data_IF_636562599167
#
_entry.id   IF_636562599167
#
_cell.length_a   1.000
_cell.length_b   1.000
_cell.length_c   1.000
_cell.angle_alpha   90.00
_cell.angle_beta   90.00
_cell.angle_gamma   90.00
#
_symmetry.space_group_name_H-M   'P 1'
#
loop_
_entity.id
_entity.type
_entity.pdbx_description
1 polymer ?
#
# COMPACT_ATOMS: atom_id res chain seq x y z
N UNK A 1 -29.57 24.11 -61.12
CA UNK A 1 -30.54 23.82 -60.03
C UNK A 1 -30.63 22.18 -59.91
N UNK A 2 -28.81 21.84 -59.96
CA UNK A 2 -28.71 20.39 -59.77
C UNK A 2 -27.95 19.68 -59.11
N UNK A 3 -26.97 20.45 -59.06
CA UNK A 3 -25.30 20.37 -58.18
C UNK A 3 -25.57 20.72 -56.97
N UNK A 4 -26.59 21.92 -56.59
CA UNK A 4 -26.35 22.34 -54.92
C UNK A 4 -27.41 21.74 -54.24
N UNK A 5 -28.28 20.38 -54.88
CA UNK A 5 -29.39 19.69 -54.55
C UNK A 5 -28.48 17.95 -54.22
N UNK A 6 -26.96 17.43 -54.90
CA UNK A 6 -26.33 16.78 -54.67
C UNK A 6 -25.22 16.77 -53.59
N UNK A 7 -25.02 17.71 -53.22
CA UNK A 7 -24.01 18.05 -52.37
C UNK A 7 -24.52 18.11 -50.91
N UNK A 8 -25.80 19.10 -50.96
CA UNK A 8 -26.81 19.09 -49.53
C UNK A 8 -27.28 17.82 -49.35
N UNK A 9 -27.35 16.83 -49.82
CA UNK A 9 -28.08 15.56 -49.64
C UNK A 9 -26.86 14.64 -49.21
N UNK A 10 -25.47 15.20 -50.06
CA UNK A 10 -23.93 14.11 -49.27
C UNK A 10 -24.13 15.31 -48.11
N UNK A 11 -24.06 15.98 -47.72
CA UNK A 11 -23.93 17.16 -46.75
C UNK A 11 -24.74 16.61 -44.96
N UNK A 12 -26.16 16.34 -45.94
CA UNK A 12 -27.01 15.92 -44.96
C UNK A 12 -26.82 14.37 -44.35
N UNK A 13 -26.41 13.55 -45.38
CA UNK A 13 -26.29 12.12 -45.19
C UNK A 13 -25.12 11.96 -44.34
N UNK A 14 -23.57 12.68 -44.76
CA UNK A 14 -22.81 12.56 -43.92
C UNK A 14 -22.91 12.86 -42.29
N UNK A 15 -23.81 14.21 -41.79
CA UNK A 15 -24.49 14.14 -40.34
C UNK A 15 -25.07 13.33 -40.07
N UNK A 16 -25.79 12.81 -40.65
CA UNK A 16 -26.69 12.04 -40.22
C UNK A 16 -26.07 10.39 -39.69
N UNK A 17 -24.90 9.65 -40.96
CA UNK A 17 -24.02 8.63 -40.25
C UNK A 17 -23.75 9.06 -39.72
N UNK A 18 -22.60 10.36 -39.05
CA UNK A 18 -21.87 10.59 -37.92
C UNK A 18 -22.59 10.39 -36.81
N UNK A 19 -24.13 10.75 -36.98
CA UNK A 19 -25.28 11.00 -35.50
C UNK A 19 -25.13 9.27 -35.26
N UNK A 20 -25.32 8.62 -35.84
CA UNK A 20 -25.83 6.76 -35.73
C UNK A 20 -24.56 6.27 -35.21
N UNK A 21 -22.84 6.55 -35.35
CA UNK A 21 -21.65 6.10 -34.88
C UNK A 21 -21.73 6.66 -33.53
N UNK A 22 -22.23 7.50 -33.25
CA UNK A 22 -21.93 7.99 -32.02
C UNK A 22 -22.88 8.04 -31.03
N UNK A 23 -24.26 7.95 -31.65
CA UNK A 23 -25.55 7.63 -30.93
C UNK A 23 -25.36 6.44 -30.16
N UNK A 24 -24.69 5.12 -30.36
CA UNK A 24 -24.43 3.55 -29.51
C UNK A 24 -23.26 4.02 -28.30
N UNK A 25 -22.38 5.29 -28.78
CA UNK A 25 -21.49 5.53 -28.14
C UNK A 25 -21.90 6.44 -26.76
N UNK A 26 -22.84 7.34 -26.91
CA UNK A 26 -23.99 8.30 -26.06
C UNK A 26 -24.45 7.33 -25.37
N UNK A 27 -24.79 6.21 -26.02
CA UNK A 27 -26.22 5.23 -25.61
C UNK A 27 -25.31 4.46 -24.23
N UNK A 28 -24.06 4.38 -24.80
CA UNK A 28 -23.11 3.51 -23.71
C UNK A 28 -22.77 4.23 -22.97
N UNK A 29 -22.40 5.30 -22.82
CA UNK A 29 -22.08 6.87 -21.72
C UNK A 29 -23.34 6.76 -21.08
N UNK A 30 -24.20 6.98 -21.41
CA UNK A 30 -25.43 7.29 -20.26
C UNK A 30 -26.12 6.19 -19.75
N UNK A 31 -25.74 4.81 -20.16
CA UNK A 31 -25.74 3.47 -19.31
C UNK A 31 -25.04 2.82 -18.68
N UNK A 32 -23.91 3.93 -18.37
CA UNK A 32 -22.68 3.38 -17.58
C UNK A 32 -23.21 3.48 -16.52
N UNK A 33 -23.90 2.68 -15.79
CA UNK A 33 -23.77 2.42 -14.29
C UNK A 33 -22.54 2.40 -13.40
N UNK A 34 -21.73 2.63 -12.69
CA UNK A 34 -21.38 1.89 -11.69
C UNK A 34 -21.46 1.02 -11.46
N UNK A 35 -20.67 -0.21 -12.00
CA UNK A 35 -21.46 -1.64 -11.21
C UNK A 35 -20.49 -1.66 -9.81
N UNK A 36 -22.23 -1.60 -9.10
CA UNK A 36 -22.05 -1.70 -7.47
C UNK A 36 -21.65 -3.48 -6.96
N UNK A 37 -20.86 -3.96 -8.61
CA UNK A 37 -20.20 -5.41 -8.23
C UNK A 37 -19.17 -4.82 -6.92
N UNK A 38 -19.57 -4.52 -5.91
CA UNK A 38 -18.79 -4.59 -4.56
C UNK A 38 -19.26 -5.67 -3.71
N UNK A 39 -19.00 -6.73 -4.53
CA UNK A 39 -19.45 -8.33 -3.43
C UNK A 39 -17.84 -7.94 -2.90
N UNK A 40 -17.72 -7.42 -1.07
CA UNK A 40 -17.46 -8.01 -0.32
C UNK A 40 -15.88 -8.14 -0.17
N UNK A 41 -15.16 -7.67 -1.17
CA UNK A 41 -13.67 -7.76 -1.51
C UNK A 41 -13.34 -6.75 -0.24
N UNK A 42 -12.61 -6.98 0.94
CA UNK A 42 -12.13 -6.29 1.77
C UNK A 42 -10.53 -5.54 0.82
N UNK A 43 -10.92 -4.02 0.60
CA UNK A 43 -9.57 -3.55 -0.27
C UNK A 43 -8.40 -3.95 -0.11
N UNK A 44 -7.65 -4.39 -0.83
CA UNK A 44 -6.22 -4.53 -0.73
C UNK A 44 -5.07 -2.83 -0.20
N UNK A 45 -4.21 -3.52 0.64
CA UNK A 45 -3.42 -2.58 0.93
C UNK A 45 -2.61 -2.32 -0.47
N UNK A 46 -2.72 -1.22 -1.11
CA UNK A 46 -2.36 -0.66 -2.32
C UNK A 46 -1.70 0.72 -2.69
N UNK A 47 -0.76 0.80 -3.14
CA UNK A 47 -0.01 1.65 -4.11
C UNK A 47 -1.18 2.82 -4.18
N UNK A 48 -0.77 4.44 -3.52
CA UNK A 48 -1.35 5.69 -3.91
C UNK A 48 -1.36 5.72 -5.36
N UNK A 49 -2.55 6.05 -6.09
CA UNK A 49 -3.01 5.92 -7.43
C UNK A 49 -1.91 6.83 -8.12
N UNK A 50 -1.42 6.36 -9.16
CA UNK A 50 -0.82 6.99 -10.08
C UNK A 50 -0.64 8.87 -10.72
N UNK A 51 -1.79 9.25 -10.37
CA UNK A 51 -2.38 10.57 -11.24
C UNK A 51 -2.16 11.54 -9.85
N UNK A 52 -2.35 10.86 -8.54
CA UNK A 52 -2.09 11.39 -6.80
C UNK A 52 -0.36 11.62 -7.09
N UNK A 53 0.00 10.19 -7.27
CA UNK A 53 1.48 10.52 -7.11
C UNK A 53 2.18 11.52 -8.22
N UNK A 54 1.50 11.74 -9.20
CA UNK A 54 2.54 12.43 -10.19
C UNK A 54 2.16 14.42 -9.66
N UNK A 55 1.16 14.69 -8.54
CA UNK A 55 1.33 15.96 -7.75
C UNK A 55 2.50 15.86 -7.27
N UNK A 56 3.63 16.13 -7.21
CA UNK A 56 4.54 16.55 -5.93
C UNK A 56 3.54 17.07 -4.55
N UNK A 57 2.75 18.13 -4.66
CA UNK A 57 2.44 19.02 -3.24
C UNK A 57 1.21 17.79 -2.74
N UNK A 58 0.62 16.54 -3.30
CA UNK A 58 0.24 15.49 -2.67
C UNK A 58 1.09 14.55 -2.22
N UNK A 59 1.70 13.83 -3.25
CA UNK A 59 2.17 12.70 -2.76
C UNK A 59 3.80 12.88 -1.76
N UNK A 60 4.27 14.10 -1.29
CA UNK A 60 4.99 13.75 -0.26
C UNK A 60 4.57 13.97 1.40
N UNK A 61 2.91 13.66 0.94
CA UNK A 61 2.37 13.27 2.34
C UNK A 61 2.06 12.04 2.56
N UNK A 62 2.19 11.55 1.28
CA UNK A 62 2.30 9.93 1.44
C UNK A 62 3.36 9.03 1.88
N UNK A 63 4.41 10.27 1.91
CA UNK A 63 5.86 9.27 2.23
C UNK A 63 6.14 9.46 3.94
N UNK A 64 6.50 7.97 4.49
CA UNK A 64 6.72 8.02 6.07
C UNK A 64 7.60 9.34 6.27
N UNK A 65 8.15 9.99 6.89
CA UNK A 65 8.78 11.27 7.60
C UNK A 65 9.91 10.33 8.27
N UNK A 66 10.29 9.41 8.80
CA UNK A 66 10.55 9.06 9.96
C UNK A 66 10.88 7.15 9.92
N UNK A 67 9.91 6.41 10.07
CA UNK A 67 10.04 5.00 9.95
C UNK A 67 8.84 4.64 8.40
N UNK A 68 9.47 3.83 7.99
CA UNK A 68 8.72 3.04 6.96
C UNK A 68 8.37 2.21 7.83
N UNK A 69 6.77 1.24 7.64
CA UNK A 69 6.61 -0.05 7.75
C UNK A 69 6.20 -0.65 6.40
N UNK A 70 6.29 -1.80 6.22
CA UNK A 70 5.51 -2.61 4.88
C UNK A 70 6.23 -2.14 3.87
N UNK A 71 5.99 -3.03 2.90
CA UNK A 71 6.65 -3.01 1.08
C UNK A 71 6.15 -1.89 0.61
N UNK A 72 5.01 -1.00 0.69
CA UNK A 72 5.20 0.30 -0.22
C UNK A 72 6.33 1.67 0.14
N UNK A 73 6.53 1.73 1.20
CA UNK A 73 7.66 2.68 1.45
C UNK A 73 9.43 2.02 1.87
N UNK A 74 9.69 0.63 1.68
CA UNK A 74 10.90 -0.30 1.90
C UNK A 74 11.72 0.78 1.09
N UNK A 75 11.88 0.94 0.01
CA UNK A 75 12.67 1.49 -1.52
C UNK A 75 13.34 2.36 -0.66
N UNK A 76 13.08 3.43 0.01
CA UNK A 76 13.63 4.55 0.40
C UNK A 76 14.83 4.70 0.92
N UNK A 77 15.47 4.94 0.53
CA UNK A 77 16.91 4.60 0.43
C UNK A 77 17.50 5.82 1.84
N UNK A 78 16.79 6.95 2.11
CA UNK A 78 16.72 8.32 2.93
C UNK A 78 16.43 8.10 4.04
N UNK A 79 15.11 6.99 4.36
CA UNK A 79 14.63 6.52 5.58
C UNK A 79 15.24 5.53 6.53
N UNK A 80 16.14 4.91 4.79
CA UNK A 80 16.62 3.33 5.79
C UNK A 80 17.58 3.61 6.22
N UNK A 81 18.31 4.80 7.03
CA UNK A 81 19.58 4.59 8.07
C UNK A 81 18.93 4.50 9.32
N UNK A 82 18.40 5.74 9.58
CA UNK A 82 18.16 5.96 11.20
C UNK A 82 16.67 5.07 11.45
N UNK A 83 15.54 5.35 10.48
CA UNK A 83 14.45 4.71 10.90
C UNK A 83 14.73 2.91 11.13
N UNK A 84 15.28 2.78 10.34
CA UNK A 84 15.67 1.29 10.41
C UNK A 84 16.07 0.37 11.39
N UNK A 85 17.35 1.95 11.89
CA UNK A 85 18.45 1.44 13.31
C UNK A 85 17.00 1.30 14.49
N UNK A 86 15.77 2.34 14.42
CA UNK A 86 14.98 2.16 15.25
C UNK A 86 14.23 1.19 15.47
N UNK A 87 13.53 0.49 14.05
CA UNK A 87 13.28 -0.31 14.32
C UNK A 87 13.82 -2.16 14.96
N UNK A 88 14.97 -2.22 14.16
CA UNK A 88 15.92 -3.27 14.95
C UNK A 88 15.82 -2.91 16.18
N UNK A 89 16.25 -2.17 17.21
CA UNK A 89 16.68 -1.43 18.42
C UNK A 89 14.60 -2.05 19.31
N UNK A 90 13.85 -1.38 18.41
CA UNK A 90 12.37 -1.97 19.25
C UNK A 90 12.05 -3.08 18.83
N UNK A 91 12.19 -3.85 17.55
CA UNK A 91 12.22 -5.03 18.03
C UNK A 91 13.10 -6.01 18.64
N UNK A 92 14.12 -5.84 18.74
CA UNK A 92 14.75 -6.57 20.01
C UNK A 92 14.68 -6.06 21.17
N UNK A 93 14.30 -5.04 21.93
CA UNK A 93 13.06 -5.02 22.72
C UNK A 93 12.07 -5.60 22.96
N UNK A 94 11.35 -5.66 21.88
CA UNK A 94 9.96 -6.64 22.14
C UNK A 94 9.99 -8.05 22.09
N UNK A 95 11.25 -8.50 21.62
CA UNK A 95 11.80 -10.17 21.38
C UNK A 95 12.10 -9.97 23.21
N UNK A 96 12.71 -9.09 23.78
CA UNK A 96 13.07 -9.96 25.32
C UNK A 96 12.46 -9.31 26.27
N UNK A 97 11.08 -8.35 25.82
CA UNK A 97 10.13 -8.52 26.59
C UNK A 97 8.75 -9.88 26.55
N UNK A 98 8.97 -9.84 25.36
CA UNK A 98 7.96 -11.36 25.00
C UNK A 98 8.44 -12.56 25.84
N UNK A 99 10.10 -12.82 25.43
CA UNK A 99 10.49 -13.91 26.22
C UNK A 99 11.04 -13.81 27.35
N UNK A 100 10.77 -12.76 28.22
CA UNK A 100 10.31 -12.89 29.84
C UNK A 100 9.23 -13.55 29.69
N UNK A 101 7.96 -12.85 29.31
CA UNK A 101 6.89 -13.70 29.42
C UNK A 101 6.44 -14.80 28.75
N UNK A 102 7.00 -15.82 28.00
CA UNK A 102 6.69 -16.74 27.15
C UNK A 102 7.71 -18.32 27.25
N UNK A 103 9.12 -17.46 27.76
CA UNK A 103 10.00 -18.31 27.22
C UNK A 103 11.23 -18.54 28.07
N UNK A 104 10.82 -17.44 29.45
CA UNK A 104 11.45 -17.81 30.59
C UNK A 104 13.17 -16.81 30.42
N UNK A 105 12.88 -16.14 29.56
CA UNK A 105 14.10 -15.44 29.30
C UNK A 105 14.86 -15.57 27.72
N UNK A 106 14.22 -16.53 27.32
CA UNK A 106 15.41 -17.47 26.02
C UNK A 106 15.11 -16.39 24.78
N UNK A 107 15.80 -15.41 24.45
CA UNK A 107 15.60 -14.60 23.27
C UNK A 107 15.54 -14.94 22.09
N UNK A 108 16.11 -16.50 21.92
CA UNK A 108 16.97 -16.78 20.26
C UNK A 108 15.32 -17.67 20.37
N UNK A 109 14.76 -18.70 21.10
CA UNK A 109 13.31 -19.22 20.84
C UNK A 109 11.83 -18.28 21.17
N UNK A 110 12.24 -17.40 21.12
CA UNK A 110 11.30 -15.98 21.27
C UNK A 110 11.09 -15.47 19.52
N UNK A 111 12.00 -15.31 19.68
CA UNK A 111 12.36 -14.88 17.85
C UNK A 111 12.38 -15.96 17.12
N UNK A 112 12.57 -16.90 16.90
CA UNK A 112 12.19 -18.03 16.54
C UNK A 112 11.06 -18.30 15.91
N UNK A 113 10.22 -18.21 17.19
CA UNK A 113 8.80 -18.58 17.73
C UNK A 113 7.78 -17.11 16.62
N UNK A 114 8.46 -16.35 17.00
CA UNK A 114 7.56 -14.86 16.36
C UNK A 114 7.83 -14.80 14.76
N UNK A 115 9.24 -14.99 14.21
CA UNK A 115 9.61 -15.26 12.70
C UNK A 115 8.85 -16.23 12.06
N UNK A 116 8.72 -17.26 12.60
CA UNK A 116 7.88 -18.41 12.80
C UNK A 116 6.18 -18.35 12.11
N UNK A 117 5.66 -17.81 13.28
CA UNK A 117 4.44 -16.80 13.12
C UNK A 117 4.25 -16.37 11.79
N UNK A 118 4.97 -14.85 11.35
CA UNK A 118 5.02 -14.81 10.36
C UNK A 118 5.28 -15.48 8.74
N UNK A 119 5.90 -16.57 9.01
CA UNK A 119 6.66 -17.54 8.01
C UNK A 119 4.90 -17.92 7.48
N UNK A 120 4.68 -18.87 8.65
CA UNK A 120 3.38 -19.72 8.62
C UNK A 120 2.27 -19.08 7.84
N UNK A 121 2.17 -17.74 8.17
CA UNK A 121 1.01 -16.83 7.43
C UNK A 121 1.17 -15.84 6.38
N UNK A 122 2.55 -15.82 6.10
CA UNK A 122 3.39 -15.18 4.38
C UNK A 122 1.89 -15.59 3.37
N UNK A 123 1.18 -16.65 2.77
CA UNK A 123 0.50 -16.55 2.34
C UNK A 123 -1.03 -15.84 2.21
N UNK A 124 -1.79 -15.43 3.42
CA UNK A 124 -2.63 -14.59 3.83
C UNK A 124 -2.25 -13.52 4.25
N UNK A 125 -0.79 -13.14 4.58
CA UNK A 125 -0.28 -12.00 4.35
C UNK A 125 -0.29 -11.03 2.91
N UNK A 126 0.00 -11.71 1.80
CA UNK A 126 0.32 -11.64 0.92
C UNK A 126 -0.76 -11.43 0.07
N UNK A 127 -2.05 -11.71 0.28
CA UNK A 127 -3.85 -11.61 -0.42
C UNK A 127 -4.05 -10.41 0.29
N UNK A 128 -3.41 -9.89 1.44
CA UNK A 128 -3.58 -8.50 2.00
C UNK A 128 -3.26 -6.87 0.78
N UNK A 129 -2.44 -7.52 -0.07
CA UNK A 129 -1.53 -6.25 -0.86
C UNK A 129 -1.70 -6.84 -2.20
N UNK A 130 -1.72 -5.28 -2.80
CA UNK A 130 -2.19 -5.48 -4.20
C UNK A 130 -1.03 -5.73 -5.20
N UNK A 131 -1.08 -6.36 -6.23
CA UNK A 131 0.25 -7.59 -6.68
C UNK A 131 1.37 -6.25 -6.75
N UNK A 132 1.20 -5.65 -7.48
CA UNK A 132 2.32 -4.38 -7.83
C UNK A 132 3.05 -3.80 -6.21
N UNK A 133 2.23 -3.85 -5.48
CA UNK A 133 3.45 -3.81 -3.88
C UNK A 133 4.59 -4.76 -3.68
N UNK A 134 4.11 -5.96 -4.13
CA UNK A 134 4.65 -7.08 -3.53
C UNK A 134 5.89 -7.11 -4.99
N UNK A 135 5.48 -7.27 -6.02
CA UNK A 135 6.35 -6.97 -7.09
C UNK A 135 7.88 -6.93 -6.91
N UNK A 136 8.92 -7.62 -6.92
CA UNK A 136 10.29 -7.18 -6.54
C UNK A 136 10.95 -7.98 -5.43
N UNK A 137 10.19 -8.53 -4.38
CA UNK A 137 10.49 -8.82 -3.26
C UNK A 137 10.36 -10.35 -3.26
N UNK A 138 11.45 -10.95 -2.61
CA UNK A 138 11.44 -12.54 -2.13
C UNK A 138 10.59 -12.73 -1.27
N UNK A 139 9.83 -13.99 -0.84
CA UNK A 139 8.92 -14.39 0.00
C UNK A 139 9.92 -14.41 1.32
N UNK A 140 11.24 -14.30 0.96
CA UNK A 140 12.00 -14.38 2.47
C UNK A 140 12.11 -12.89 2.88
N UNK A 141 12.44 -11.91 1.79
CA UNK A 141 12.63 -11.02 2.45
C UNK A 141 11.24 -9.83 2.56
N UNK A 142 10.00 -10.72 1.89
CA UNK A 142 8.87 -9.92 2.75
C UNK A 142 8.52 -11.00 4.30
N UNK A 143 8.56 -11.97 4.43
CA UNK A 143 8.90 -12.56 5.48
C UNK A 143 9.81 -11.86 6.86
N UNK A 144 10.86 -11.57 6.63
CA UNK A 144 11.97 -10.84 7.51
C UNK A 144 11.13 -9.37 7.85
N UNK A 145 10.90 -8.56 6.82
CA UNK A 145 10.28 -7.11 6.42
C UNK A 145 9.22 -7.09 7.78
N UNK A 146 8.14 -7.99 7.17
CA UNK A 146 7.11 -7.98 8.16
C UNK A 146 7.32 -8.12 9.64
N UNK A 147 8.19 -9.31 9.96
CA UNK A 147 8.73 -9.66 10.86
C UNK A 147 9.33 -8.21 11.81
N UNK A 148 10.25 -8.24 11.43
CA UNK A 148 10.79 -6.45 11.98
C UNK A 148 9.64 -5.36 11.77
N UNK A 149 9.13 -5.60 11.22
CA UNK A 149 8.04 -4.31 11.21
C UNK A 149 6.61 -4.72 12.65
N UNK A 150 6.66 -5.74 12.47
CA UNK A 150 5.47 -6.52 13.29
C UNK A 150 5.69 -6.28 15.11
N UNK A 151 7.05 -6.84 14.83
CA UNK A 151 7.64 -6.59 16.89
C UNK A 151 7.89 -5.24 16.82
N UNK A 152 8.39 -4.13 15.70
CA UNK A 152 8.77 -2.54 16.07
C UNK A 152 7.53 -1.91 16.65
N UNK A 153 6.65 -2.77 15.70
CA UNK A 153 5.15 -1.37 15.63
C UNK A 153 4.59 -1.93 17.11
N UNK A 154 4.75 -3.30 17.65
CA UNK A 154 4.15 -4.00 18.74
C UNK A 154 4.16 -3.20 19.98
N UNK A 155 5.77 -3.40 20.52
CA UNK A 155 6.56 -2.07 21.02
C UNK A 155 6.40 -1.17 21.01
N UNK A 156 6.54 -0.26 19.82
CA UNK A 156 5.91 1.14 19.90
C UNK A 156 4.39 1.38 20.34
N UNK A 157 3.85 0.88 19.85
CA UNK A 157 2.42 0.67 20.48
C UNK A 157 2.31 0.63 22.35
N UNK A 158 2.86 -0.43 22.91
CA UNK A 158 3.13 -0.48 24.17
C UNK A 158 3.79 0.49 25.06
N UNK A 159 4.48 1.17 23.99
CA UNK A 159 5.72 1.88 25.18
C UNK A 159 5.49 3.69 24.61
N UNK A 160 4.38 3.27 23.72
CA UNK A 160 4.18 5.13 23.34
C UNK A 160 3.30 5.91 24.35
N UNK A 161 4.14 6.88 25.29
CA UNK A 161 4.12 7.46 26.02
C UNK A 161 3.68 9.30 25.57
N UNK A 162 3.26 10.02 25.35
CA UNK A 162 3.55 11.29 25.23
C UNK A 162 3.90 12.21 25.64
N UNK A 163 4.15 12.12 27.35
CA UNK A 163 4.19 12.13 28.75
C UNK A 163 5.87 11.95 28.91
N UNK A 164 6.54 10.72 28.07
CA UNK A 164 7.72 10.00 28.80
C UNK A 164 8.16 9.61 27.21
N UNK A 165 8.81 10.04 26.22
CA UNK A 165 9.20 9.63 25.08
C UNK A 165 10.90 8.84 25.04
N UNK A 166 11.39 8.77 26.71
CA UNK A 166 12.74 7.80 26.62
C UNK A 166 12.12 6.61 26.33
N UNK A 167 11.21 5.96 27.04
CA UNK A 167 11.30 4.31 26.57
C UNK A 167 11.32 3.98 25.13
N UNK A 168 10.76 5.00 24.14
CA UNK A 168 10.89 4.93 22.96
C UNK A 168 12.52 4.90 22.55
N UNK A 169 13.97 6.11 23.24
CA UNK A 169 14.61 6.05 22.88
C UNK A 169 14.45 7.30 21.83
N UNK A 170 13.30 8.03 21.40
CA UNK A 170 13.75 8.77 20.24
C UNK A 170 14.27 9.88 21.04
N UNK A 171 15.28 10.26 20.39
CA UNK A 171 16.07 12.10 20.31
C UNK A 171 14.48 12.46 19.58
N UNK A 172 13.83 13.71 20.15
CA UNK A 172 12.90 14.58 19.41
C UNK A 172 13.67 15.74 19.49
N UNK A 173 13.88 15.67 18.66
CA UNK A 173 14.60 17.67 18.56
C UNK A 173 13.97 18.66 18.24
#
# INVERSE_FOLDING_TARGET
MVVLDFERSKHYSFYHMADEANAARLAQLVNQTFDEDNETNTPKIQRVALFLRQNRNFYKYCIPKMISFGPIHNCNKKLRQQGQHLKSQWTSLYIEEYSKEAYNGNKQEAAYYLYGVVKSNIGELKKQYHEDVLKGFTEEELIWMLFEDGCSLLYYMDNVDSTRPEALKLKLD
#
